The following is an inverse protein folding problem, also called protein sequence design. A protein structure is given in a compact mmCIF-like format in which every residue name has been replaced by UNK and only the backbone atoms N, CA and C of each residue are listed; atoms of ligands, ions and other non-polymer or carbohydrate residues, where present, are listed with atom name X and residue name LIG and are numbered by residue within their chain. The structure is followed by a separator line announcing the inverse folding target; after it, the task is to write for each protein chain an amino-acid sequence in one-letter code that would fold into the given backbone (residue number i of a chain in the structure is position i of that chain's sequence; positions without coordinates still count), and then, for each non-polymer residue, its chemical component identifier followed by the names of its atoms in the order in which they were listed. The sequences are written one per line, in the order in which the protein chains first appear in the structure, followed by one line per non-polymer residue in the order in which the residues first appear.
data_IF_083898745724
#
_entry.id   IF_083898745724
#
_cell.length_a   1.000
_cell.length_b   1.000
_cell.length_c   1.000
_cell.angle_alpha   90.00
_cell.angle_beta   90.00
_cell.angle_gamma   90.00
#
_symmetry.space_group_name_H-M   'P 1'
#
loop_
_entity.id
_entity.type
_entity.pdbx_description
1 polymer ?
#
# COMPACT_ATOMS: atom_id res chain seq x y z
N UNK A 1 46.32 3.73 55.94
CA UNK A 1 45.79 2.83 55.39
C UNK A 1 45.63 2.90 53.88
N UNK A 2 46.43 2.05 53.01
CA UNK A 2 47.41 2.46 51.47
C UNK A 2 46.20 1.48 50.58
N UNK A 3 45.47 1.87 49.77
CA UNK A 3 44.37 1.84 49.01
C UNK A 3 45.34 0.94 47.65
N UNK A 4 45.53 -0.24 47.81
CA UNK A 4 46.52 -0.69 46.31
C UNK A 4 45.40 -1.10 45.51
N UNK A 5 44.90 0.28 44.46
CA UNK A 5 44.09 -0.78 43.23
C UNK A 5 45.25 -1.40 42.24
N UNK A 6 44.44 -2.69 41.94
CA UNK A 6 44.64 -3.17 41.04
C UNK A 6 44.66 -3.04 39.42
N UNK A 7 45.62 -3.25 38.64
CA UNK A 7 45.95 -2.77 36.96
C UNK A 7 45.78 -3.61 36.48
N UNK A 8 44.45 -3.42 35.64
CA UNK A 8 43.61 -4.06 34.58
C UNK A 8 45.10 -4.31 33.54
N UNK A 9 45.01 -5.66 33.22
CA UNK A 9 45.76 -6.03 32.19
C UNK A 9 45.53 -4.85 31.13
N UNK A 10 46.51 -4.60 30.12
CA UNK A 10 45.95 -3.88 28.86
C UNK A 10 45.98 -5.23 27.83
N UNK A 11 44.82 -5.18 26.97
CA UNK A 11 43.82 -6.48 26.12
C UNK A 11 44.80 -5.59 25.33
N UNK A 12 45.60 -6.72 24.81
CA UNK A 12 46.85 -6.98 23.37
C UNK A 12 45.54 -7.58 22.49
N UNK A 13 45.17 -6.51 22.05
CA UNK A 13 44.68 -6.13 20.31
C UNK A 13 45.37 -6.16 19.57
N UNK A 14 46.02 -7.53 18.75
CA UNK A 14 46.91 -7.28 18.22
C UNK A 14 46.60 -6.21 16.88
N UNK A 15 46.72 -5.11 16.76
CA UNK A 15 46.50 -4.00 16.01
C UNK A 15 47.49 -4.50 14.77
N UNK A 16 47.11 -5.33 13.67
CA UNK A 16 48.08 -5.45 12.60
C UNK A 16 48.40 -3.88 11.88
N UNK A 17 49.37 -3.27 12.96
CA UNK A 17 49.93 -2.13 12.01
C UNK A 17 50.49 -2.47 10.40
N UNK A 18 50.37 -2.29 9.40
CA UNK A 18 50.72 -2.37 8.62
C UNK A 18 52.12 -1.86 8.70
N UNK A 19 53.33 -2.35 8.19
CA UNK A 19 54.44 -1.84 8.29
C UNK A 19 54.65 -0.98 6.91
N UNK A 20 55.15 0.27 7.12
CA UNK A 20 55.46 1.60 6.05
C UNK A 20 56.03 0.84 5.16
N UNK A 21 56.79 -0.46 5.17
CA UNK A 21 57.40 -1.06 3.66
C UNK A 21 56.49 -2.11 3.06
N UNK A 22 55.39 -2.32 3.84
CA UNK A 22 54.14 -3.08 3.33
C UNK A 22 53.24 -1.83 2.31
N UNK A 23 53.20 -0.27 3.02
CA UNK A 23 52.00 0.26 2.20
C UNK A 23 53.14 1.22 1.03
N UNK A 24 54.58 0.94 1.70
CA UNK A 24 55.47 2.23 0.49
C UNK A 24 55.44 0.51 -1.02
N UNK A 25 55.36 -0.74 -1.09
CA UNK A 25 55.57 -1.53 -2.30
C UNK A 25 53.59 -1.45 -2.26
N UNK A 26 52.45 -1.04 -2.22
CA UNK A 26 51.55 -1.36 -2.12
C UNK A 26 51.24 0.02 -2.89
N UNK A 27 51.95 0.93 -2.90
CA UNK A 27 52.10 2.35 -3.81
C UNK A 27 52.55 2.13 -5.05
N UNK A 28 54.35 1.67 -4.99
CA UNK A 28 54.90 0.95 -6.37
C UNK A 28 54.35 0.22 -6.82
N UNK A 29 52.81 -0.81 -6.52
CA UNK A 29 52.74 -1.78 -7.79
C UNK A 29 51.87 -0.85 -8.17
N UNK A 30 50.69 -0.29 -6.88
CA UNK A 30 49.77 0.24 -8.02
C UNK A 30 50.22 1.90 -8.84
N UNK A 31 51.29 2.25 -8.83
CA UNK A 31 51.88 3.23 -9.20
C UNK A 31 52.63 2.89 -10.36
N UNK A 32 52.83 1.31 -10.47
CA UNK A 32 53.47 0.76 -11.84
C UNK A 32 52.46 -0.04 -12.49
N UNK A 33 51.52 -0.76 -11.68
CA UNK A 33 50.28 -1.74 -12.41
C UNK A 33 48.79 -0.78 -12.35
N UNK A 34 48.12 -1.30 -13.67
CA UNK A 34 47.26 -0.66 -14.13
C UNK A 34 45.91 -1.77 -13.58
N UNK A 35 44.90 -1.11 -13.14
CA UNK A 35 44.01 -1.99 -12.96
C UNK A 35 42.67 -2.00 -13.73
N UNK A 36 42.43 -1.11 -14.54
CA UNK A 36 41.98 -1.15 -15.91
C UNK A 36 41.38 -2.60 -16.72
N UNK A 37 42.55 -3.18 -16.91
CA UNK A 37 42.28 -4.57 -17.39
C UNK A 37 41.04 -5.50 -16.96
N UNK A 38 41.92 -5.60 -15.10
CA UNK A 38 40.80 -6.20 -14.37
C UNK A 38 39.08 -5.87 -14.19
N UNK A 39 39.20 -4.29 -14.31
CA UNK A 39 37.81 -4.17 -14.14
C UNK A 39 36.85 -3.89 -15.27
N UNK A 40 37.40 -3.58 -16.33
CA UNK A 40 37.08 -3.98 -18.03
C UNK A 40 36.82 -5.55 -18.32
N UNK A 41 37.01 -6.72 -17.67
CA UNK A 41 37.30 -7.85 -17.64
C UNK A 41 36.25 -8.71 -16.45
N UNK A 42 35.67 -7.54 -15.37
CA UNK A 42 34.94 -7.97 -14.02
C UNK A 42 33.68 -8.27 -14.83
N UNK A 43 33.04 -9.03 -13.90
CA UNK A 43 31.47 -9.64 -13.80
C UNK A 43 31.03 -8.58 -13.07
N UNK A 44 30.22 -7.36 -13.39
CA UNK A 44 29.30 -6.93 -12.39
C UNK A 44 28.06 -7.75 -12.93
N UNK A 45 27.75 -7.53 -11.20
CA UNK A 45 26.53 -7.89 -11.06
C UNK A 45 25.27 -6.33 -11.12
N UNK A 46 25.06 -6.91 -12.27
CA UNK A 46 23.59 -5.82 -12.90
C UNK A 46 22.42 -5.93 -11.93
N UNK A 47 21.65 -7.31 -11.73
CA UNK A 47 20.65 -7.18 -10.59
C UNK A 47 20.32 -6.58 -9.61
N UNK A 48 19.69 -5.60 -9.49
CA UNK A 48 19.33 -4.99 -8.36
C UNK A 48 18.20 -5.68 -7.85
N UNK A 49 18.16 -6.07 -6.71
CA UNK A 49 17.54 -6.78 -5.69
C UNK A 49 16.17 -5.76 -5.59
N UNK A 50 15.07 -6.20 -5.76
CA UNK A 50 13.94 -5.10 -5.65
C UNK A 50 13.57 -4.68 -3.99
N UNK A 51 14.19 -5.67 -3.28
CA UNK A 51 13.87 -5.36 -1.31
C UNK A 51 15.18 -6.24 -1.09
N UNK A 52 16.16 -4.91 -1.13
CA UNK A 52 17.55 -5.48 -0.29
C UNK A 52 17.42 -5.42 1.51
N UNK A 53 18.12 -6.37 1.93
CA UNK A 53 17.77 -6.26 3.24
C UNK A 53 18.88 -5.00 3.50
N UNK A 54 18.61 -4.38 4.39
CA UNK A 54 18.79 -3.10 4.99
C UNK A 54 19.67 -3.61 6.51
N UNK A 55 20.41 -3.25 6.98
CA UNK A 55 21.38 -3.19 8.10
C UNK A 55 20.57 -2.07 8.57
N UNK A 56 20.27 -2.33 10.01
CA UNK A 56 20.13 -0.69 10.75
C UNK A 56 20.09 -1.33 12.51
N UNK A 57 20.87 -0.38 12.78
CA UNK A 57 21.35 -0.65 14.17
C UNK A 57 19.58 0.21 15.34
N UNK A 58 19.21 -1.14 16.08
CA UNK A 58 17.81 -0.59 17.07
C UNK A 58 18.60 -0.70 18.39
N UNK A 59 18.25 0.65 18.95
CA UNK A 59 18.73 0.52 20.31
C UNK A 59 17.34 -0.15 21.19
N UNK A 60 17.87 -0.89 21.67
CA UNK A 60 16.79 -1.87 22.38
C UNK A 60 16.77 -2.02 24.29
N UNK A 61 15.25 -1.50 25.03
CA UNK A 61 15.58 -2.14 26.48
C UNK A 61 16.56 -3.07 26.89
N UNK A 62 17.30 -3.23 28.09
CA UNK A 62 18.22 -4.40 28.20
C UNK A 62 17.27 -5.88 28.39
N UNK A 63 16.93 -5.27 29.19
CA UNK A 63 15.07 -6.86 29.75
C UNK A 63 14.83 -7.05 28.28
N UNK A 64 14.26 -6.43 27.55
CA UNK A 64 13.77 -6.57 26.07
C UNK A 64 14.36 -7.39 25.44
N UNK A 65 15.93 -7.26 25.46
CA UNK A 65 16.34 -8.02 24.78
C UNK A 65 17.10 -9.32 25.53
N UNK A 66 17.29 -9.22 26.48
CA UNK A 66 17.72 -10.29 27.27
C UNK A 66 16.28 -11.19 27.47
N UNK A 67 14.72 -11.04 27.12
CA UNK A 67 14.32 -11.89 27.05
C UNK A 67 13.85 -12.27 25.84
N UNK A 68 14.38 -11.62 24.42
CA UNK A 68 14.09 -12.12 23.22
C UNK A 68 15.46 -13.39 23.08
N UNK A 69 16.30 -12.99 23.74
CA UNK A 69 17.74 -13.93 23.50
C UNK A 69 17.00 -15.43 24.06
N UNK A 70 16.29 -15.27 25.15
CA UNK A 70 16.07 -17.02 25.78
C UNK A 70 14.92 -17.45 24.96
N UNK A 71 14.04 -16.68 24.40
CA UNK A 71 12.87 -17.05 23.68
C UNK A 71 13.26 -17.79 21.96
N UNK A 72 14.55 -16.73 21.76
CA UNK A 72 15.20 -17.43 20.43
C UNK A 72 16.02 -18.63 20.90
N UNK A 73 16.51 -18.97 22.05
CA UNK A 73 17.16 -19.98 21.95
C UNK A 73 15.99 -20.82 22.83
N UNK A 74 15.28 -21.03 23.36
CA UNK A 74 13.59 -21.75 22.97
C UNK A 74 13.74 -22.69 21.76
N UNK A 75 13.09 -21.66 20.61
CA UNK A 75 12.97 -21.79 19.54
C UNK A 75 14.14 -22.39 18.43
N UNK A 76 15.45 -22.54 18.95
CA UNK A 76 16.53 -22.87 18.06
C UNK A 76 17.25 -21.66 17.40
N UNK A 77 16.94 -20.56 17.01
CA UNK A 77 16.64 -19.52 16.27
C UNK A 77 18.07 -18.02 17.21
N UNK A 78 18.61 -17.45 15.88
CA UNK A 78 18.94 -15.99 16.40
C UNK A 78 17.69 -15.33 16.33
N UNK A 79 18.41 -14.35 17.64
CA UNK A 79 17.42 -13.07 18.29
C UNK A 79 16.88 -11.76 17.01
N UNK A 80 17.69 -12.28 15.49
CA UNK A 80 17.43 -11.16 14.96
C UNK A 80 17.12 -11.63 13.86
N UNK A 81 16.44 -12.86 13.77
CA UNK A 81 15.49 -14.20 12.81
C UNK A 81 14.26 -14.28 13.38
N UNK A 82 14.41 -14.13 14.77
CA UNK A 82 12.60 -13.96 16.17
C UNK A 82 12.70 -12.65 15.75
N UNK A 83 13.02 -11.29 15.64
CA UNK A 83 12.46 -10.78 15.50
C UNK A 83 12.16 -9.80 14.38
N UNK A 84 12.67 -10.56 13.14
CA UNK A 84 11.64 -10.31 11.75
C UNK A 84 11.00 -10.99 11.67
N UNK A 85 10.99 -12.31 11.77
CA UNK A 85 9.68 -13.17 12.15
C UNK A 85 8.69 -12.68 12.78
N UNK A 86 8.52 -11.85 14.50
CA UNK A 86 7.70 -11.29 14.83
C UNK A 86 7.18 -9.93 13.77
N UNK A 87 7.72 -9.07 13.22
CA UNK A 87 7.73 -7.84 12.70
C UNK A 87 6.81 -8.19 11.15
N UNK A 88 7.50 -9.49 10.71
CA UNK A 88 6.58 -9.81 9.26
C UNK A 88 5.28 -10.35 9.86
N UNK A 89 4.91 -11.27 10.49
CA UNK A 89 3.42 -11.39 10.73
C UNK A 89 2.65 -10.19 11.56
N UNK A 90 3.06 -9.86 12.36
CA UNK A 90 2.61 -8.31 12.88
C UNK A 90 1.88 -7.87 11.77
N UNK A 91 3.25 -7.30 10.88
CA UNK A 91 2.72 -6.30 9.87
C UNK A 91 1.72 -6.97 8.36
N UNK A 92 1.90 -8.37 8.26
CA UNK A 92 0.98 -9.26 7.46
C UNK A 92 -0.56 -9.70 8.02
N UNK A 93 -0.52 -9.38 9.25
CA UNK A 93 -1.94 -9.23 10.31
C UNK A 93 -2.61 -8.25 10.44
N UNK A 94 -1.62 -6.79 10.26
CA UNK A 94 -2.11 -5.47 9.56
C UNK A 94 -2.80 -5.37 8.41
N UNK A 95 -1.68 -5.66 7.39
CA UNK A 95 -2.81 -6.02 5.78
C UNK A 95 -4.17 -6.34 5.92
N UNK A 96 -3.66 -7.95 6.51
CA UNK A 96 -4.94 -8.69 6.59
C UNK A 96 -6.87 -8.08 6.76
N UNK A 97 -6.22 -7.08 8.37
CA UNK A 97 -7.38 -6.56 8.99
C UNK A 97 -7.98 -5.17 8.10
N UNK A 98 -6.74 -4.74 7.61
CA UNK A 98 -7.17 -3.58 6.36
C UNK A 98 -7.93 -4.13 5.76
N UNK A 99 -7.48 -4.96 4.65
CA UNK A 99 -8.28 -5.50 3.44
C UNK A 99 -9.68 -6.34 4.09
N UNK A 100 -9.95 -6.70 4.96
CA UNK A 100 -11.32 -7.23 6.14
C UNK A 100 -11.89 -5.77 6.06
N UNK A 101 -11.34 -5.02 6.61
CA UNK A 101 -12.22 -3.72 6.57
C UNK A 101 -12.50 -2.86 5.50
N UNK A 102 -11.83 -2.99 4.09
CA UNK A 102 -11.64 -2.32 3.02
C UNK A 102 -13.63 -3.53 2.22
N UNK A 103 -12.80 -4.67 2.38
CA UNK A 103 -14.15 -6.03 1.88
C UNK A 103 -15.75 -5.47 2.58
N UNK A 104 -15.59 -5.14 3.71
CA UNK A 104 -16.81 -5.24 4.82
C UNK A 104 -17.26 -3.75 4.37
N UNK A 105 -16.95 -2.66 3.82
CA UNK A 105 -17.35 -1.64 3.54
C UNK A 105 -17.53 -1.52 2.42
N UNK A 106 -16.73 -2.33 1.35
CA UNK A 106 -17.43 -2.26 -0.21
C UNK A 106 -18.97 -3.03 -0.42
N UNK A 107 -18.75 -4.22 0.79
CA UNK A 107 -20.25 -5.22 1.17
C UNK A 107 -21.44 -4.07 1.35
N UNK A 108 -21.12 -3.41 2.20
CA UNK A 108 -22.14 -2.64 3.11
C UNK A 108 -22.37 -1.28 2.04
N UNK A 109 -21.53 -0.98 1.08
CA UNK A 109 -22.06 -0.10 0.18
C UNK A 109 -23.37 -0.09 -0.81
N UNK A 110 -22.65 -1.56 -1.47
CA UNK A 110 -23.17 -2.56 -2.22
C UNK A 110 -24.71 -3.23 -1.89
N UNK A 111 -24.72 -3.47 -0.64
CA UNK A 111 -26.08 -3.35 0.16
C UNK A 111 -27.37 -2.41 0.33
N UNK A 112 -26.30 -1.33 1.16
CA UNK A 112 -27.01 0.10 0.87
C UNK A 112 -28.05 0.95 -0.13
N UNK A 113 -26.97 0.78 -1.24
CA UNK A 113 -27.34 0.86 -2.63
C UNK A 113 -28.66 0.03 -3.09
N UNK A 114 -28.79 -1.36 -3.26
CA UNK A 114 -29.17 -2.17 -2.85
C UNK A 114 -31.03 -2.29 -2.70
N UNK A 115 -30.34 -1.53 -1.11
CA UNK A 115 -31.95 -1.12 -0.43
C UNK A 115 -32.50 0.16 -0.46
N UNK A 116 -31.61 0.97 -1.20
CA UNK A 116 -32.08 2.48 -1.86
C UNK A 116 -32.75 2.55 -2.59
N UNK A 117 -32.28 1.65 -3.93
CA UNK A 117 -32.92 1.12 -5.34
C UNK A 117 -34.42 0.71 -4.92
N UNK A 118 -34.29 -0.44 -4.07
CA UNK A 118 -35.78 -1.27 -3.64
C UNK A 118 -36.83 -0.53 -3.00
N UNK A 119 -36.15 0.87 -2.25
CA UNK A 119 -37.17 1.70 -1.72
C UNK A 119 -37.67 2.97 -2.49
N UNK A 120 -37.00 3.44 -3.32
CA UNK A 120 -37.27 3.97 -4.81
C UNK A 120 -38.56 3.31 -5.50
N UNK A 121 -38.18 2.22 -6.04
CA UNK A 121 -38.97 1.56 -7.02
C UNK A 121 -40.48 1.16 -6.56
N UNK A 122 -40.93 1.32 -5.66
CA UNK A 122 -42.21 1.17 -5.25
C UNK A 122 -42.87 2.58 -4.89
N UNK A 123 -42.12 3.68 -4.39
CA UNK A 123 -42.81 5.13 -4.69
C UNK A 123 -42.71 5.69 -6.40
N UNK A 124 -41.76 5.16 -7.34
CA UNK A 124 -41.75 5.74 -8.51
C UNK A 124 -42.95 4.95 -9.52
N UNK A 125 -43.11 3.57 -8.94
CA UNK A 125 -44.11 3.15 -9.80
C UNK A 125 -45.49 3.53 -9.59
N UNK A 126 -46.05 3.89 -8.24
CA UNK A 126 -47.02 4.58 -7.80
C UNK A 126 -46.94 6.39 -8.00
N UNK A 127 -46.11 6.35 -8.55
CA UNK A 127 -46.29 8.16 -9.16
C UNK A 127 -46.21 8.24 -10.98
N UNK A 128 -45.80 7.40 -11.57
CA UNK A 128 -46.14 6.61 -12.72
C UNK A 128 -47.34 6.03 -12.62
N UNK A 129 -47.93 5.48 -12.05
CA UNK A 129 -49.70 5.30 -12.10
C UNK A 129 -50.51 6.46 -12.11
N UNK A 130 -49.95 7.55 -10.73
CA UNK A 130 -50.70 8.28 -10.76
C UNK A 130 -50.64 9.18 -11.66
N UNK A 131 -49.52 9.82 -12.67
CA UNK A 131 -49.43 10.14 -13.81
C UNK A 131 -50.13 10.18 -14.94
N UNK A 132 -50.10 8.92 -15.62
CA UNK A 132 -50.92 8.14 -16.05
C UNK A 132 -52.16 8.22 -15.99
N UNK A 133 -52.59 8.33 -14.96
CA UNK A 133 -54.46 8.26 -14.52
C UNK A 133 -54.56 9.83 -14.59
N UNK A 134 -53.69 10.72 -14.30
CA UNK A 134 -53.62 11.98 -14.75
C UNK A 134 -53.59 12.81 -16.44
N UNK A 135 -52.95 12.01 -17.05
CA UNK A 135 -52.90 12.41 -18.04
C UNK A 135 -54.04 11.85 -19.22
N UNK A 136 -54.80 10.71 -18.29
CA UNK A 136 -55.80 9.87 -19.17
C UNK A 136 -57.31 10.87 -19.25
N UNK A 137 -57.18 12.19 -18.26
CA UNK A 137 -58.10 13.02 -18.20
C UNK A 137 -58.24 13.90 -19.21
N UNK A 138 -57.86 14.60 -20.31
CA UNK A 138 -58.52 15.22 -21.48
C UNK A 138 -58.48 14.81 -22.53
N UNK A 139 -59.70 14.46 -22.86
CA UNK A 139 -60.12 14.45 -24.59
C UNK A 139 -60.39 16.17 -24.65
N UNK A 140 -59.44 16.34 -26.12
CA UNK A 140 -58.90 17.17 -26.84
C UNK A 140 -60.43 17.30 -27.74
N UNK A 141 -61.01 18.33 -27.07
CA UNK A 141 -62.24 19.00 -28.25
C UNK A 141 -62.00 19.82 -28.52
N UNK A 142 -61.05 20.14 -29.98
CA UNK A 142 -60.83 20.91 -30.85
C UNK A 142 -60.67 20.23 -32.01
N UNK A 143 -61.33 20.13 -33.50
CA UNK A 143 -61.88 21.57 -33.98
C UNK A 143 -63.12 20.79 -35.35
N UNK A 144 -64.30 20.60 -35.21
CA UNK A 144 -65.16 20.77 -35.81
C UNK A 144 -66.12 21.64 -36.35
N UNK A 145 -65.86 23.04 -36.63
CA UNK A 145 -67.10 23.69 -36.78
C UNK A 145 -65.92 24.75 -37.73
N UNK A 146 -65.96 24.18 -39.05
CA UNK A 146 -65.73 26.09 -40.18
C UNK A 146 -65.71 25.20 -41.47
N UNK A 147 -66.79 24.93 -42.40
CA UNK A 147 -66.86 25.02 -43.48
C UNK A 147 -68.15 24.26 -44.19
N UNK A 148 -69.06 25.54 -43.94
CA UNK A 148 -70.30 25.08 -44.59
C UNK A 148 -71.30 26.55 -44.45
N UNK A 149 -70.89 27.18 -45.10
CA UNK A 149 -71.63 28.51 -45.59
C UNK A 149 -71.78 28.85 -46.84
N UNK A 150 -72.53 28.73 -47.39
CA UNK A 150 -73.55 29.66 -48.26
C UNK A 150 -73.61 30.14 -49.46
N UNK A 151 -73.04 28.75 -50.41
CA UNK A 151 -73.90 29.31 -51.67
C UNK A 151 -75.17 29.13 -51.52
N UNK A 152 -76.15 29.85 -52.14
CA UNK A 152 -77.20 30.40 -52.69
C UNK A 152 -77.85 31.53 -52.47
N UNK A 153 -78.20 31.45 -53.66
CA UNK A 153 -79.24 32.70 -54.72
C UNK A 153 -80.53 33.36 -54.27
N UNK A 154 -80.75 34.90 -54.24
CA UNK A 154 -82.05 34.98 -54.65
C UNK A 154 -82.41 35.73 -55.95
N UNK A 155 -82.87 35.29 -57.02
CA UNK A 155 -83.52 35.92 -58.41
C UNK A 155 -84.49 37.25 -57.87
N UNK A 156 -84.49 38.37 -58.87
CA UNK A 156 -85.38 38.92 -59.27
C UNK A 156 -85.19 40.05 -59.89
N UNK A 157 -85.87 40.46 -61.18
CA UNK A 157 -86.86 41.62 -61.77
C UNK A 157 -85.09 42.29 -62.82
#
# INVERSE_FOLDING_TARGET
MTTTHPAIPARTGGHHTMNQNQTQRLRDHYDSHSTADQMEGGHWEADTYPNPMVGTSLRLPKDLLDWIRARAQTEGVTPALLMRRWIEQRRAAEQDAADRVEQRIQTLEEAVLAVGAAVQTPSDTLRDALRRLSTSSVPAQQDARQQDARSDTPAAR
#
